data_IF_516718321581
#
_entry.id   IF_516718321581
#
_cell.length_a   1.000
_cell.length_b   1.000
_cell.length_c   1.000
_cell.angle_alpha   90.00
_cell.angle_beta   90.00
_cell.angle_gamma   90.00
#
_symmetry.space_group_name_H-M   'P 1'
#
loop_
_entity.id
_entity.type
_entity.pdbx_description
1 polymer ?
#
# COMPACT_ATOMS: atom_id res chain seq x y z
N UNK A 1 6.83 -9.04 3.21
CA UNK A 1 6.90 -7.74 3.94
C UNK A 1 5.91 -7.24 4.57
N UNK A 2 4.24 -6.34 3.82
CA UNK A 2 3.36 -5.62 4.48
C UNK A 2 2.13 -6.37 3.84
N UNK A 3 2.08 -7.47 3.33
CA UNK A 3 1.00 -8.48 3.20
C UNK A 3 0.17 -8.76 4.97
N UNK A 4 -0.71 -9.62 4.79
CA UNK A 4 -1.23 -9.91 6.33
C UNK A 4 -0.26 -11.32 6.62
N UNK A 5 -0.18 -11.66 7.98
CA UNK A 5 1.02 -12.23 8.31
C UNK A 5 2.48 -12.10 7.87
N UNK A 6 3.03 -10.83 7.31
CA UNK A 6 4.18 -10.60 6.65
C UNK A 6 4.98 -10.73 7.45
N UNK A 7 6.43 -9.65 7.17
CA UNK A 7 6.90 -9.17 8.31
C UNK A 7 6.57 -8.16 8.92
N UNK A 8 5.66 -7.40 8.91
CA UNK A 8 5.81 -5.78 9.72
C UNK A 8 4.49 -6.66 11.06
N UNK A 9 3.59 -7.93 10.27
CA UNK A 9 2.39 -8.08 11.44
C UNK A 9 3.72 -8.99 12.30
N UNK A 10 4.65 -9.75 12.03
CA UNK A 10 5.33 -10.40 12.41
C UNK A 10 6.61 -9.59 13.50
N UNK A 11 6.73 -8.32 13.09
CA UNK A 11 6.79 -7.59 14.31
C UNK A 11 6.52 -6.40 15.03
N UNK A 12 4.87 -6.56 14.48
CA UNK A 12 4.56 -5.41 15.89
C UNK A 12 3.92 -4.37 15.08
N UNK A 13 4.38 -4.35 13.57
CA UNK A 13 5.05 -2.68 13.19
C UNK A 13 3.18 -2.54 12.05
N UNK A 14 2.95 -1.49 12.38
CA UNK A 14 1.49 -0.96 11.89
C UNK A 14 2.00 0.33 10.85
N UNK A 15 2.02 -0.26 9.38
CA UNK A 15 2.24 1.03 8.45
C UNK A 15 1.10 1.59 7.98
N UNK A 16 0.52 2.84 8.88
CA UNK A 16 -0.99 3.50 8.24
C UNK A 16 -0.13 4.09 6.97
N UNK A 17 0.35 4.47 6.55
CA UNK A 17 0.72 5.05 5.14
C UNK A 17 1.85 5.12 4.42
N UNK A 18 1.88 4.23 3.59
CA UNK A 18 3.22 4.27 2.46
C UNK A 18 2.84 4.98 1.14
N UNK A 19 3.95 5.45 1.08
CA UNK A 19 4.18 6.61 -0.58
C UNK A 19 5.33 5.85 -1.40
N UNK A 20 4.60 5.29 -2.34
CA UNK A 20 5.52 4.59 -3.79
C UNK A 20 5.67 5.52 -5.11
N UNK A 21 6.71 5.42 -5.11
CA UNK A 21 7.57 6.04 -6.83
C UNK A 21 7.98 4.64 -7.34
N UNK A 22 6.91 4.20 -8.86
CA UNK A 22 7.46 3.28 -9.57
C UNK A 22 7.99 3.78 -10.67
N UNK A 23 8.99 3.37 -11.00
CA UNK A 23 9.93 3.83 -12.00
C UNK A 23 10.08 2.51 -12.97
N UNK A 24 10.09 2.74 -14.51
CA UNK A 24 10.36 1.50 -15.34
C UNK A 24 11.59 0.69 -14.60
N UNK A 25 10.58 -0.26 -14.48
CA UNK A 25 12.71 -1.36 -14.27
C UNK A 25 13.03 -2.56 -15.80
N UNK A 26 13.99 -2.60 -14.99
CA UNK A 26 14.25 -3.91 -16.37
C UNK A 26 13.96 -4.83 -16.08
N UNK A 27 13.85 -6.15 -16.89
CA UNK A 27 13.54 -7.79 -16.94
C UNK A 27 12.71 -7.96 -15.76
N UNK A 28 11.56 -9.09 -15.76
CA UNK A 28 10.90 -9.60 -15.28
C UNK A 28 9.94 -8.25 -14.08
N UNK A 29 10.25 -7.03 -14.06
CA UNK A 29 9.47 -6.14 -13.09
C UNK A 29 8.07 -6.19 -13.19
N UNK A 30 7.46 -6.50 -14.45
CA UNK A 30 6.12 -6.27 -14.38
C UNK A 30 5.05 -7.26 -13.94
N UNK A 31 6.06 -8.63 -13.78
CA UNK A 31 5.21 -10.05 -13.24
C UNK A 31 5.37 -9.84 -11.81
N UNK A 32 6.57 -9.43 -11.05
CA UNK A 32 6.98 -9.35 -9.81
C UNK A 32 6.32 -8.32 -9.16
N UNK A 33 6.26 -6.55 -9.95
CA UNK A 33 4.63 -5.96 -9.44
C UNK A 33 3.83 -6.36 -9.40
N UNK A 34 3.11 -7.00 -10.81
CA UNK A 34 1.86 -7.73 -10.29
C UNK A 34 1.07 -8.85 -9.70
N UNK A 35 2.23 -9.97 -9.13
CA UNK A 35 2.58 -10.74 -7.58
C UNK A 35 1.87 -9.99 -6.65
N UNK A 36 3.02 -8.74 -6.38
CA UNK A 36 3.18 -7.73 -5.24
C UNK A 36 1.76 -7.27 -5.28
N UNK A 37 1.06 -6.76 -6.41
CA UNK A 37 0.03 -5.79 -5.87
C UNK A 37 -1.33 -7.07 -6.06
N UNK A 38 -1.44 -8.31 -6.45
CA UNK A 38 -2.43 -8.78 -5.94
C UNK A 38 -2.29 -9.13 -4.64
N UNK A 39 -1.38 -9.71 -3.85
CA UNK A 39 -1.21 -9.82 -2.90
C UNK A 39 -2.04 -8.95 -1.90
N UNK A 40 -1.94 -7.53 -2.44
CA UNK A 40 -1.83 -6.30 -1.67
C UNK A 40 -3.32 -6.02 -1.56
N UNK A 41 -4.38 -6.66 -2.96
CA UNK A 41 -5.50 -6.55 -3.19
C UNK A 41 -6.10 -7.20 -2.62
N UNK A 42 -5.66 -8.56 -2.62
CA UNK A 42 -6.26 -10.00 -1.93
C UNK A 42 -6.80 -9.66 -0.07
N UNK A 43 -5.40 -9.28 0.01
CA UNK A 43 -4.96 -9.03 1.88
C UNK A 43 -6.45 -8.16 2.13
N UNK A 44 -6.65 -7.01 1.20
CA UNK A 44 -7.85 -6.03 1.24
C UNK A 44 -7.55 -5.33 2.51
N UNK A 45 -6.16 -5.27 2.82
CA UNK A 45 -5.55 -4.13 3.81
C UNK A 45 -5.46 -2.96 3.75
N UNK A 46 -5.03 -2.78 2.31
CA UNK A 46 -4.58 -1.10 2.23
C UNK A 46 -5.06 -0.93 0.83
N UNK A 47 -5.74 0.45 0.95
CA UNK A 47 -6.55 1.03 -0.29
C UNK A 47 -5.68 1.89 -0.91
N UNK A 48 -5.21 1.45 -1.92
CA UNK A 48 -4.32 2.13 -3.34
C UNK A 48 -4.42 2.92 -4.15
N UNK A 49 -4.20 4.10 -3.68
CA UNK A 49 -4.89 5.67 -4.64
C UNK A 49 -3.45 5.67 -5.72
N UNK A 50 -4.13 5.98 -6.82
CA UNK A 50 -3.57 6.59 -7.86
C UNK A 50 -2.89 8.59 -7.66
N UNK A 51 -1.81 8.92 -7.22
CA UNK A 51 -1.73 10.23 -7.09
C UNK A 51 -1.55 10.75 -8.64
N UNK A 52 -0.48 10.42 -9.25
CA UNK A 52 -0.21 11.33 -10.59
C UNK A 52 1.07 10.34 -10.70
N UNK A 53 0.72 10.40 -12.79
CA UNK A 53 1.50 9.75 -13.33
C UNK A 53 2.04 10.81 -14.61
N UNK A 54 3.91 11.17 -14.31
CA UNK A 54 4.27 12.04 -15.33
C UNK A 54 5.52 10.89 -15.40
N UNK A 55 5.82 10.48 -16.25
CA UNK A 55 7.14 9.67 -16.53
C UNK A 55 7.40 8.55 -15.60
N UNK A 56 6.72 8.83 -14.56
CA UNK A 56 7.03 7.83 -13.38
C UNK A 56 5.17 7.62 -12.90
N UNK A 57 4.91 6.42 -12.17
CA UNK A 57 3.86 6.77 -11.43
C UNK A 57 4.43 6.30 -9.85
N UNK A 58 3.12 7.77 -8.90
CA UNK A 58 3.09 7.95 -7.76
C UNK A 58 2.40 7.36 -7.45
N UNK A 59 1.91 6.83 -6.35
CA UNK A 59 0.56 6.04 -5.47
C UNK A 59 1.45 6.05 -3.92
N UNK A 60 -0.20 6.29 -3.58
CA UNK A 60 0.34 6.09 -1.85
C UNK A 60 -0.34 4.75 -0.97
N UNK A 61 -0.54 3.89 -0.75
CA UNK A 61 -1.48 3.11 0.04
C UNK A 61 -1.62 3.30 1.70
N UNK A 62 -3.16 3.25 1.98
CA UNK A 62 -3.54 3.49 3.12
C UNK A 62 -3.73 2.54 3.93
N UNK A 63 -3.97 1.97 5.34
CA UNK A 63 -4.27 0.92 5.48
C UNK A 63 -5.44 1.32 6.53
N UNK A 64 -6.71 0.31 5.87
CA UNK A 64 -7.90 0.79 6.43
C UNK A 64 -8.49 0.01 7.58
N UNK A 65 -7.49 -1.13 7.61
CA UNK A 65 -7.86 -2.56 8.60
C UNK A 65 -7.92 -2.18 10.15
N UNK A 66 -6.49 -1.39 10.31
CA UNK A 66 -6.21 -1.21 11.20
C UNK A 66 -6.84 0.56 12.02
N UNK A 67 -7.86 0.34 13.24
CA UNK A 67 -8.39 1.46 13.63
C UNK A 67 -7.45 3.07 13.97
N UNK A 68 -6.51 2.71 14.39
CA UNK A 68 -5.44 4.30 14.63
C UNK A 68 -5.23 4.55 13.27
N UNK A 69 -5.46 3.84 12.29
CA UNK A 69 -4.76 4.53 10.94
C UNK A 69 -6.11 5.45 10.43
N UNK A 70 -7.32 4.50 10.37
CA UNK A 70 -8.17 4.87 10.14
C UNK A 70 -9.21 6.57 10.76
N UNK A 71 -8.52 6.08 12.42
CA UNK A 71 -8.77 7.67 12.81
C UNK A 71 -7.57 8.65 12.46
N UNK A 72 -6.46 8.30 12.25
CA UNK A 72 -5.68 9.33 11.91
C UNK A 72 -5.64 9.75 10.79
N UNK A 73 -6.53 9.28 9.51
CA UNK A 73 -6.25 9.39 8.12
C UNK A 73 -7.08 9.70 7.77
N UNK A 74 -8.50 8.86 7.78
CA UNK A 74 -9.83 9.03 7.34
C UNK A 74 -10.94 9.59 7.93
N UNK A 75 -11.33 9.44 9.36
CA UNK A 75 -12.30 10.10 10.48
C UNK A 75 -12.74 11.40 10.20
N UNK A 76 -11.73 12.03 10.00
CA UNK A 76 -12.51 13.33 9.96
C UNK A 76 -13.26 13.85 8.78
N UNK A 77 -12.67 13.27 7.54
CA UNK A 77 -13.45 13.65 6.44
C UNK A 77 -15.46 12.92 6.93
N UNK A 78 -15.93 12.35 7.75
CA UNK A 78 -17.08 12.04 7.58
C UNK A 78 -17.38 12.12 9.08
N UNK A 79 -17.28 13.37 9.66
CA UNK A 79 -17.63 14.33 10.74
C UNK A 79 -18.53 15.20 9.96
#
# INVERSE_FOLDING_TARGET
MMRVGGEFDQNGIVACQVNAEIHSGHTNFKERFAALMRGLLNDRRYAIFKVVTTGHHRTFLLNFDDRKCVEKYIAQFFK
#
